data_IF_697433802641
#
_entry.id   IF_697433802641
#
_cell.length_a   1.000
_cell.length_b   1.000
_cell.length_c   1.000
_cell.angle_alpha   90.00
_cell.angle_beta   90.00
_cell.angle_gamma   90.00
#
_symmetry.space_group_name_H-M   'P 1'
#
loop_
_entity.id
_entity.type
_entity.pdbx_description
1 polymer ?
#
# COMPACT_ATOMS: atom_id res chain seq x y z
N UNK A 1 -1.78 -9.16 27.11
CA UNK A 1 -3.54 -9.63 26.38
C UNK A 1 -3.03 -10.12 24.95
N UNK A 2 -2.98 -11.26 24.71
CA UNK A 2 -2.34 -12.28 23.18
C UNK A 2 -2.90 -11.25 22.52
N UNK A 3 -2.42 -10.69 21.32
CA UNK A 3 -3.32 -9.62 20.15
C UNK A 3 -4.17 -11.12 19.14
N UNK A 4 -5.28 -11.56 19.01
CA UNK A 4 -5.66 -12.11 18.84
C UNK A 4 -6.25 -11.95 17.19
N UNK A 5 -6.03 -11.35 16.91
CA UNK A 5 -6.48 -10.79 15.41
C UNK A 5 -5.60 -10.06 14.59
N UNK A 6 -4.14 -10.29 13.99
CA UNK A 6 -3.87 -10.09 13.08
C UNK A 6 -4.03 -10.72 11.73
N UNK A 7 -5.05 -10.48 11.02
CA UNK A 7 -5.56 -10.66 9.68
C UNK A 7 -3.88 -11.06 8.91
N UNK A 8 -4.04 -12.13 8.46
CA UNK A 8 -3.21 -12.15 7.34
C UNK A 8 -3.78 -11.56 6.01
N UNK A 9 -2.45 -10.94 5.39
CA UNK A 9 -2.42 -10.16 3.92
C UNK A 9 -2.47 -11.78 3.15
N UNK A 10 -1.89 -12.55 3.74
CA UNK A 10 -1.81 -13.63 2.10
C UNK A 10 -0.76 -13.29 1.27
N UNK A 11 0.29 -12.19 1.45
CA UNK A 11 0.89 -12.08 0.36
C UNK A 11 2.31 -13.08 0.89
N UNK A 12 2.75 -14.00 0.08
CA UNK A 12 4.21 -14.54 -0.40
C UNK A 12 5.25 -13.67 0.40
N UNK A 13 5.24 -12.96 0.10
CA UNK A 13 6.69 -11.56 0.22
C UNK A 13 6.50 -11.35 1.56
N UNK A 14 5.61 -10.96 2.15
CA UNK A 14 4.98 -10.58 3.66
C UNK A 14 5.67 -11.65 4.93
N UNK A 15 6.65 -11.65 5.33
CA UNK A 15 6.84 -11.92 6.24
C UNK A 15 5.97 -12.80 7.77
N UNK A 16 4.84 -12.05 7.60
CA UNK A 16 3.90 -11.99 8.70
C UNK A 16 3.00 -12.90 7.88
N UNK A 17 2.75 -13.46 6.47
CA UNK A 17 2.04 -14.24 6.03
C UNK A 17 1.91 -15.82 6.22
N UNK A 18 0.99 -16.40 6.22
CA UNK A 18 1.11 -17.74 6.37
C UNK A 18 1.45 -18.38 5.09
N UNK A 19 1.31 -16.98 3.37
CA UNK A 19 1.96 -17.69 2.36
C UNK A 19 3.25 -17.67 2.43
N UNK A 20 3.81 -16.98 3.19
CA UNK A 20 5.72 -16.41 3.17
C UNK A 20 6.24 -18.52 3.50
N UNK A 21 7.11 -18.50 2.34
CA UNK A 21 7.79 -19.55 2.34
C UNK A 21 9.16 -19.52 3.48
N UNK A 22 9.41 -20.65 4.32
CA UNK A 22 10.28 -20.84 5.74
C UNK A 22 11.28 -20.80 4.84
N UNK A 23 12.04 -20.98 4.08
CA UNK A 23 13.33 -21.16 3.31
C UNK A 23 12.89 -19.50 1.98
N UNK A 24 13.34 -18.56 2.17
CA UNK A 24 12.99 -17.71 1.50
C UNK A 24 14.41 -17.01 0.81
N UNK A 25 14.88 -17.57 -0.63
CA UNK A 25 16.25 -17.11 -0.76
C UNK A 25 16.34 -15.88 -0.96
N UNK A 26 17.40 -14.70 -0.73
CA UNK A 26 17.28 -13.49 -0.44
C UNK A 26 15.99 -12.54 0.31
N UNK A 27 15.68 -13.40 1.12
CA UNK A 27 14.45 -12.55 2.34
C UNK A 27 14.50 -11.14 2.77
N UNK A 28 14.21 -10.34 1.78
CA UNK A 28 14.18 -8.39 2.27
C UNK A 28 12.72 -8.93 3.35
N UNK A 29 12.73 -9.70 4.39
CA UNK A 29 11.83 -9.93 5.28
C UNK A 29 11.85 -8.84 5.84
N UNK A 30 12.37 -8.03 6.66
CA UNK A 30 11.97 -6.84 7.26
C UNK A 30 11.65 -5.65 6.12
N UNK A 31 10.82 -5.91 5.14
CA UNK A 31 10.03 -4.59 4.57
C UNK A 31 8.62 -5.58 5.34
N UNK A 32 7.82 -4.51 5.94
CA UNK A 32 6.74 -5.05 6.28
C UNK A 32 5.69 -4.84 5.04
N UNK A 33 5.58 -5.00 4.29
CA UNK A 33 4.18 -5.09 2.70
C UNK A 33 3.27 -5.61 3.65
N UNK A 34 2.33 -4.68 4.63
CA UNK A 34 0.79 -4.87 5.18
C UNK A 34 -0.03 -4.76 4.35
N UNK A 35 -0.99 -4.46 3.99
CA UNK A 35 -1.93 -3.81 3.42
C UNK A 35 -2.21 -2.71 4.69
N UNK A 36 -2.70 -1.90 4.38
CA UNK A 36 -3.05 -0.75 5.98
C UNK A 36 -4.31 -0.96 5.02
N UNK A 37 -4.22 -2.42 6.33
CA UNK A 37 -6.10 -2.76 6.83
C UNK A 37 -7.01 -2.03 7.17
N UNK A 38 -6.80 -0.29 7.50
CA UNK A 38 -7.52 0.68 7.86
C UNK A 38 -7.25 2.10 6.96
N UNK A 39 -6.48 1.93 5.85
CA UNK A 39 -6.57 3.37 4.95
C UNK A 39 -8.19 3.78 5.52
N UNK A 40 -8.03 4.43 6.25
CA UNK A 40 -9.03 5.01 7.03
C UNK A 40 -9.40 6.67 5.68
N UNK A 41 -9.97 6.50 4.39
CA UNK A 41 -10.12 7.75 3.48
C UNK A 41 -11.18 9.00 4.26
N UNK A 42 -10.10 10.07 5.28
CA UNK A 42 -10.33 10.95 5.62
C UNK A 42 -10.95 12.22 5.18
N UNK A 43 -10.68 12.09 4.10
CA UNK A 43 -11.08 13.25 3.09
C UNK A 43 -10.84 12.57 1.40
N UNK A 44 -12.24 12.53 0.59
CA UNK A 44 -11.80 12.92 -0.49
C UNK A 44 -12.29 13.87 -1.10
N UNK A 45 -11.34 14.61 -2.42
CA UNK A 45 -11.66 15.43 -2.85
C UNK A 45 -12.07 14.94 -4.31
N UNK A 46 -12.69 15.92 -5.20
CA UNK A 46 -12.80 16.31 -6.54
C UNK A 46 -11.79 17.00 -7.36
N UNK A 47 -10.92 17.65 -6.81
CA UNK A 47 -9.84 18.65 -6.97
C UNK A 47 -8.52 17.90 -6.79
N UNK A 48 -7.87 17.77 -7.61
CA UNK A 48 -6.40 17.11 -7.51
C UNK A 48 -5.62 18.07 -7.14
N UNK A 49 -4.71 17.59 -6.20
CA UNK A 49 -3.48 18.14 -5.51
C UNK A 49 -2.65 19.78 -6.24
N UNK A 50 -2.38 20.36 -5.67
CA UNK A 50 -1.34 21.57 -6.20
C UNK A 50 -0.32 20.94 -7.43
N UNK A 51 0.14 19.91 -6.97
CA UNK A 51 1.21 19.04 -7.99
C UNK A 51 0.57 18.47 -8.87
N UNK A 52 -0.21 17.56 -8.56
CA UNK A 52 -0.89 16.79 -9.93
C UNK A 52 -1.67 17.97 -10.94
N UNK A 53 -2.47 18.90 -10.39
CA UNK A 53 -3.20 20.04 -11.20
C UNK A 53 -2.76 20.22 -12.61
N UNK A 54 -1.05 20.62 -12.00
CA UNK A 54 -0.55 21.03 -13.17
C UNK A 54 -0.12 20.06 -14.63
N UNK A 55 -0.20 18.44 -13.98
CA UNK A 55 -0.43 17.44 -15.30
C UNK A 55 -1.11 17.11 -15.49
N UNK A 56 -2.68 17.40 -14.81
CA UNK A 56 -3.84 16.56 -15.02
C UNK A 56 -4.70 17.74 -15.25
N UNK A 57 -4.74 19.02 -15.25
CA UNK A 57 -5.92 20.07 -15.44
C UNK A 57 -5.30 21.37 -15.89
N UNK A 58 -3.79 21.35 -15.86
CA UNK A 58 -2.59 22.66 -16.26
C UNK A 58 -2.34 22.78 -17.34
N UNK A 59 -0.87 23.84 -17.29
CA UNK A 59 -0.19 23.74 -18.59
C UNK A 59 0.02 22.76 -18.79
N UNK A 60 0.67 21.64 -18.21
CA UNK A 60 1.13 20.50 -18.45
C UNK A 60 0.68 19.56 -19.41
N UNK A 61 -0.66 19.63 -19.07
CA UNK A 61 -1.69 18.52 -19.45
C UNK A 61 -1.88 17.90 -20.69
N UNK A 62 -1.11 16.69 -21.05
CA UNK A 62 -1.33 16.55 -22.25
C UNK A 62 -2.64 16.48 -23.20
N UNK A 63 -2.87 17.06 -23.46
CA UNK A 63 -4.59 16.97 -24.62
C UNK A 63 -4.16 16.18 -25.97
N UNK A 64 -4.69 15.40 -26.16
CA UNK A 64 -4.51 14.27 -27.36
C UNK A 64 -5.68 14.51 -27.93
#
# INVERSE_FOLDING_TARGET
TRKVRKIDCGNRYCIHSAKHPKMCPNCQCERYYGPDAKETVTKRTDEYCSECHYWYRGAGAQRR
#
